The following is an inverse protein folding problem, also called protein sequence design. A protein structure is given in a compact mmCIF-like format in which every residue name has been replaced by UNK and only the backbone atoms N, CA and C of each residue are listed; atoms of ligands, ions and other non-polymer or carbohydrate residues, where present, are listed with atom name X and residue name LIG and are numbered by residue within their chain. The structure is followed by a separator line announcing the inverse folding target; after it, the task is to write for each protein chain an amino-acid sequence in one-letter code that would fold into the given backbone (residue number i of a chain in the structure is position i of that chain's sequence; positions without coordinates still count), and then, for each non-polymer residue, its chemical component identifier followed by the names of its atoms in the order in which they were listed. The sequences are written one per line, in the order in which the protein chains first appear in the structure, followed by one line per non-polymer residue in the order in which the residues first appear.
data_IF_605264396816
#
_entry.id   IF_605264396816
#
_cell.length_a   1.000
_cell.length_b   1.000
_cell.length_c   1.000
_cell.angle_alpha   90.00
_cell.angle_beta   90.00
_cell.angle_gamma   90.00
#
_symmetry.space_group_name_H-M   'P 1'
#
loop_
_entity.id
_entity.type
_entity.pdbx_description
1 polymer ?
#
# COMPACT_ATOMS: atom_id res chain seq x y z
N UNK A 1 -2.94 21.73 41.71
CA UNK A 1 -3.97 21.11 41.47
C UNK A 1 -4.74 21.42 40.48
N UNK A 2 -4.70 22.21 40.11
CA UNK A 2 -5.94 22.60 38.46
C UNK A 2 -4.62 22.43 37.40
N UNK A 3 -3.83 22.68 37.64
CA UNK A 3 -2.54 22.58 36.47
C UNK A 3 -2.66 20.87 35.99
N UNK A 4 -2.76 20.12 36.78
CA UNK A 4 -2.96 18.37 36.57
C UNK A 4 -4.25 18.38 35.42
N UNK A 5 -5.79 18.73 35.33
CA UNK A 5 -6.21 18.45 34.25
C UNK A 5 -6.61 19.11 33.44
N UNK A 6 -5.56 20.23 32.73
CA UNK A 6 -5.22 20.85 31.54
C UNK A 6 -4.69 19.74 30.36
N UNK A 7 -3.24 19.53 30.46
CA UNK A 7 -2.86 18.53 30.05
C UNK A 7 -3.41 17.39 30.14
N UNK A 8 -4.34 16.56 30.93
CA UNK A 8 -5.16 15.68 30.36
C UNK A 8 -6.12 16.24 29.27
N UNK A 9 -6.78 16.85 29.15
CA UNK A 9 -7.76 17.81 28.57
C UNK A 9 -7.35 18.08 26.81
N UNK A 10 -5.88 18.11 26.94
CA UNK A 10 -4.93 18.09 25.75
C UNK A 10 -5.27 16.49 25.21
N UNK A 11 -4.40 16.18 25.88
CA UNK A 11 -3.95 14.74 25.63
C UNK A 11 -5.25 13.83 24.95
N UNK A 12 -7.05 14.31 25.20
CA UNK A 12 -8.24 13.55 24.41
C UNK A 12 -8.26 14.47 23.64
N UNK A 13 -8.10 15.60 23.33
CA UNK A 13 -8.23 16.10 22.32
C UNK A 13 -7.56 15.88 20.95
N UNK A 14 -6.23 15.59 21.14
CA UNK A 14 -5.33 15.21 20.42
C UNK A 14 -5.05 13.72 20.04
N UNK A 15 -6.04 13.13 20.87
CA UNK A 15 -6.42 11.50 20.84
C UNK A 15 -7.73 11.64 19.44
N UNK A 16 -8.50 12.62 20.15
CA UNK A 16 -9.57 12.54 18.87
C UNK A 16 -9.34 13.45 17.38
N UNK A 17 -8.38 13.85 17.39
CA UNK A 17 -7.63 14.53 15.69
C UNK A 17 -7.56 13.28 15.09
N UNK A 18 -6.57 11.85 15.39
CA UNK A 18 -6.23 10.95 14.78
C UNK A 18 -7.32 10.05 14.68
N UNK A 19 -8.45 10.14 14.84
CA UNK A 19 -9.36 9.17 14.34
C UNK A 19 -9.99 9.10 12.72
N UNK A 20 -9.67 10.14 12.43
CA UNK A 20 -9.49 10.40 10.42
C UNK A 20 -8.60 9.32 10.25
N UNK A 21 -8.36 8.08 9.83
CA UNK A 21 -7.55 6.93 9.58
C UNK A 21 -6.42 7.51 8.38
N UNK A 22 -5.66 6.40 8.04
CA UNK A 22 -4.83 6.53 7.42
C UNK A 22 -5.16 6.22 5.77
N UNK A 23 -4.42 6.10 4.99
CA UNK A 23 -4.72 6.09 3.88
C UNK A 23 -4.43 4.81 3.28
N UNK A 24 -5.27 3.99 2.35
CA UNK A 24 -4.74 2.18 2.12
C UNK A 24 -4.56 2.76 0.64
N UNK A 25 -3.29 1.92 0.09
CA UNK A 25 -3.13 2.00 -1.72
C UNK A 25 -3.40 0.22 -1.50
N UNK A 26 -4.13 -0.49 -1.99
CA UNK A 26 -4.54 -1.69 -1.81
C UNK A 26 -4.10 -2.44 -3.55
N UNK A 27 -3.17 -2.79 -3.92
CA UNK A 27 -2.87 -3.35 -5.05
C UNK A 27 -2.63 -4.52 -5.61
N UNK A 28 -3.56 -5.16 -6.28
CA UNK A 28 -3.74 -6.63 -6.93
C UNK A 28 -2.79 -7.18 -7.70
N UNK A 29 -2.29 -8.29 -8.35
CA UNK A 29 -1.79 -8.70 -9.75
C UNK A 29 -2.06 -10.07 -9.93
N UNK A 30 -2.37 -10.00 -11.38
CA UNK A 30 -2.97 -10.88 -11.96
C UNK A 30 -1.51 -11.11 -13.00
N UNK A 31 -0.76 -11.90 -13.12
CA UNK A 31 0.59 -12.06 -13.74
C UNK A 31 -0.03 -13.06 -15.25
N UNK A 32 0.62 -12.26 -16.26
CA UNK A 32 0.47 -13.59 -17.22
C UNK A 32 0.85 -15.14 -17.60
N UNK A 33 0.18 -15.59 -18.02
CA UNK A 33 0.39 -17.27 -18.09
C UNK A 33 1.91 -17.57 -18.64
N UNK A 34 2.69 -16.39 -19.24
CA UNK A 34 3.80 -16.89 -19.52
C UNK A 34 4.72 -16.36 -18.50
N UNK A 35 4.41 -15.11 -17.77
CA UNK A 35 5.21 -14.63 -16.68
C UNK A 35 6.53 -16.33 -16.15
N UNK A 36 7.55 -15.45 -16.01
CA UNK A 36 8.75 -16.75 -15.51
C UNK A 36 8.69 -16.46 -13.87
N UNK A 37 8.64 -17.55 -12.81
CA UNK A 37 8.99 -17.47 -11.65
C UNK A 37 9.85 -16.35 -11.33
N UNK A 38 11.24 -15.81 -11.96
CA UNK A 38 12.33 -14.97 -12.06
C UNK A 38 11.62 -13.59 -12.30
N UNK A 39 11.04 -13.69 -13.45
CA UNK A 39 10.03 -12.21 -13.79
C UNK A 39 9.35 -11.85 -12.37
N UNK A 40 8.43 -12.64 -11.67
CA UNK A 40 7.68 -12.33 -10.57
C UNK A 40 8.09 -12.18 -9.44
N UNK A 41 9.51 -12.74 -9.38
CA UNK A 41 10.07 -12.64 -8.26
C UNK A 41 11.00 -11.26 -8.38
N UNK A 42 11.19 -10.64 -9.45
CA UNK A 42 12.02 -9.18 -9.54
C UNK A 42 10.68 -8.44 -9.35
N UNK A 43 9.56 -8.25 -10.04
CA UNK A 43 8.67 -7.41 -9.06
C UNK A 43 8.06 -7.60 -7.65
N UNK A 44 8.09 -9.04 -7.11
CA UNK A 44 8.10 -8.94 -5.81
C UNK A 44 9.20 -8.00 -4.90
N UNK A 45 10.60 -8.31 -5.49
CA UNK A 45 11.71 -7.31 -4.99
C UNK A 45 11.83 -6.15 -5.60
N UNK A 46 11.13 -5.57 -6.32
CA UNK A 46 11.03 -4.40 -6.43
C UNK A 46 9.88 -3.83 -6.00
N UNK A 47 8.77 -4.17 -5.84
CA UNK A 47 8.09 -3.34 -5.22
C UNK A 47 8.28 -3.05 -3.54
N UNK A 48 9.30 -4.46 -3.09
CA UNK A 48 9.84 -4.01 -2.03
C UNK A 48 10.74 -3.17 -1.19
N UNK A 49 11.80 -2.58 -2.39
CA UNK A 49 12.19 -1.23 -2.48
C UNK A 49 11.35 -0.51 -2.21
N UNK A 50 10.16 -0.35 -2.91
CA UNK A 50 9.48 0.96 -2.77
C UNK A 50 9.57 2.12 -1.86
N UNK A 51 9.28 1.19 -0.44
CA UNK A 51 9.13 1.68 0.98
C UNK A 51 11.08 2.68 1.06
N UNK A 52 11.47 2.11 0.65
CA UNK A 52 13.40 2.89 0.60
C UNK A 52 13.52 3.71 0.10
N UNK A 53 12.64 4.08 -0.99
CA UNK A 53 12.55 4.99 -1.98
C UNK A 53 11.75 6.33 -2.45
N UNK A 54 10.60 6.02 -1.55
CA UNK A 54 9.48 6.81 -1.91
C UNK A 54 8.95 6.86 0.09
N UNK A 55 9.67 8.03 0.42
CA UNK A 55 9.69 8.05 1.88
C UNK A 55 7.73 8.66 2.16
N UNK A 56 7.13 9.11 1.17
CA UNK A 56 5.50 9.38 1.50
C UNK A 56 4.76 7.52 2.30
N UNK A 57 5.46 6.59 1.96
CA UNK A 57 5.03 5.18 2.57
C UNK A 57 5.45 5.10 3.84
N UNK A 58 4.15 5.21 4.22
CA UNK A 58 4.13 4.53 6.20
C UNK A 58 4.37 3.46 6.49
N UNK A 59 3.68 2.46 5.65
CA UNK A 59 3.74 0.99 5.60
C UNK A 59 3.64 0.43 5.05
N UNK A 60 3.85 -0.88 4.71
CA UNK A 60 3.93 -1.69 3.52
C UNK A 60 3.80 -3.21 4.12
N UNK A 61 3.28 -4.08 3.53
CA UNK A 61 3.12 -5.35 3.55
C UNK A 61 2.88 -6.22 2.04
N UNK A 62 2.89 -7.47 1.82
CA UNK A 62 2.29 -8.14 0.81
C UNK A 62 2.16 -9.63 1.06
N UNK A 63 1.45 -10.31 0.21
CA UNK A 63 1.42 -11.40 0.00
C UNK A 63 0.89 -12.43 -1.06
N UNK A 64 0.92 -13.70 -1.25
CA UNK A 64 -0.15 -14.42 -1.93
C UNK A 64 -1.18 -14.76 -1.33
N UNK A 65 -1.97 -15.08 -2.75
CA UNK A 65 -3.50 -15.32 -2.18
C UNK A 65 -3.51 -16.79 -1.83
N UNK A 66 -4.00 -17.04 0.03
CA UNK A 66 -4.06 -18.10 0.41
C UNK A 66 -5.42 -18.95 0.18
N UNK A 67 -6.37 -18.26 -0.51
CA UNK A 67 -7.94 -18.26 -0.87
C UNK A 67 -8.44 -20.02 -1.43
N UNK A 68 -8.99 -20.23 0.08
CA UNK A 68 -9.88 -21.66 -0.33
C UNK A 68 -11.10 -21.76 -0.98
N UNK A 69 -11.86 -20.46 -1.25
CA UNK A 69 -13.25 -20.51 -1.39
C UNK A 69 -12.89 -20.09 -3.07
N UNK A 70 -11.59 -20.14 -3.68
CA UNK A 70 -11.29 -19.95 -5.14
C UNK A 70 -12.42 -18.50 -5.88
N UNK A 71 -11.83 -17.80 -4.54
CA UNK A 71 -12.84 -16.31 -5.06
C UNK A 71 -12.02 -15.37 -5.67
N UNK A 72 -10.87 -14.88 -5.79
CA UNK A 72 -9.40 -14.66 -5.74
C UNK A 72 -9.67 -14.02 -7.29
N UNK A 73 -10.38 -14.25 -7.94
CA UNK A 73 -10.58 -13.74 -9.97
C UNK A 73 -9.09 -13.99 -10.59
N UNK A 74 -8.29 -14.57 -9.68
CA UNK A 74 -6.88 -15.38 -10.55
C UNK A 74 -5.66 -13.90 -10.43
N UNK A 75 -5.97 -13.28 -9.02
CA UNK A 75 -5.18 -12.33 -8.33
C UNK A 75 -4.69 -13.58 -7.55
N UNK A 76 -3.21 -13.20 -7.43
CA UNK A 76 -1.99 -14.01 -6.98
C UNK A 76 -1.42 -13.36 -5.66
N UNK A 77 -1.47 -12.34 -6.13
CA UNK A 77 -0.43 -11.27 -5.05
C UNK A 77 -1.22 -10.02 -4.52
N UNK A 78 -1.08 -9.63 -3.61
CA UNK A 78 -1.38 -8.82 -2.88
C UNK A 78 -0.78 -7.76 -1.80
N UNK A 79 -0.63 -6.00 -2.37
CA UNK A 79 0.36 -5.33 -2.06
C UNK A 79 -0.38 -4.44 -0.90
N UNK A 80 -0.26 -4.65 0.18
CA UNK A 80 -0.94 -3.50 0.78
C UNK A 80 0.10 -2.26 1.44
N UNK A 81 -0.19 -1.36 0.97
CA UNK A 81 0.71 0.13 1.02
C UNK A 81 0.04 1.49 1.87
N UNK A 82 0.69 1.51 2.61
CA UNK A 82 -0.27 3.09 3.51
C UNK A 82 0.29 4.00 3.34
N UNK A 83 -0.24 5.53 3.49
CA UNK A 83 0.19 6.32 3.67
C UNK A 83 -0.27 7.47 4.86
N UNK A 84 0.25 8.33 5.10
CA UNK A 84 -0.40 9.27 5.98
C UNK A 84 -1.62 9.96 5.58
N UNK A 85 -1.63 10.03 4.11
CA UNK A 85 -3.59 10.37 3.92
C UNK A 85 -3.39 10.59 2.29
N UNK A 86 -3.90 11.50 1.51
CA UNK A 86 -4.13 10.87 0.03
C UNK A 86 -3.26 12.02 -0.82
N UNK A 87 -2.59 12.18 -0.33
CA UNK A 87 -1.66 13.45 -0.89
C UNK A 87 -0.15 12.49 -0.83
N UNK A 88 0.04 11.76 0.02
CA UNK A 88 1.55 10.39 -0.10
C UNK A 88 1.09 10.00 -1.40
N UNK A 89 -0.19 9.22 -1.59
CA UNK A 89 -0.65 8.39 -2.64
C UNK A 89 -0.19 9.28 -4.37
N UNK A 90 -0.53 10.50 -3.77
CA UNK A 90 0.13 11.80 -5.27
C UNK A 90 0.95 11.73 -5.88
N UNK A 91 1.99 11.93 -4.69
CA UNK A 91 3.11 11.90 -4.47
C UNK A 91 3.75 10.70 -5.04
N UNK A 92 3.54 9.73 -4.67
CA UNK A 92 3.87 8.04 -4.95
C UNK A 92 3.71 8.10 -6.53
N UNK A 93 2.62 8.52 -6.97
CA UNK A 93 1.81 7.42 -8.75
C UNK A 93 3.52 7.94 -9.58
N UNK A 94 3.78 9.54 -9.42
CA UNK A 94 4.44 10.07 -10.85
C UNK A 94 6.07 9.85 -10.04
N UNK A 95 6.03 9.36 -8.98
CA UNK A 95 7.50 9.37 -8.66
C UNK A 95 8.35 8.51 -9.47
N UNK A 96 9.79 8.61 -9.95
CA UNK A 96 10.24 7.87 -10.83
C UNK A 96 10.79 6.74 -10.26
N UNK A 97 10.87 6.43 -9.27
CA UNK A 97 10.93 4.46 -8.46
C UNK A 97 9.62 4.43 -8.74
N UNK A 98 8.90 4.87 -8.63
CA UNK A 98 7.28 4.36 -9.03
C UNK A 98 7.06 3.71 -10.70
N UNK A 99 7.42 4.68 -11.44
CA UNK A 99 7.69 4.72 -12.98
C UNK A 99 8.63 3.60 -12.98
N UNK A 100 9.66 3.56 -12.83
CA UNK A 100 10.97 2.26 -12.79
C UNK A 100 10.33 1.02 -12.10
N UNK A 101 9.59 0.97 -11.36
CA UNK A 101 8.94 -0.35 -11.27
C UNK A 101 7.64 -0.86 -12.36
N UNK A 102 7.16 0.44 -12.96
CA UNK A 102 6.02 -0.02 -13.69
C UNK A 102 7.01 -0.75 -15.00
N UNK A 103 8.37 -0.38 -14.86
CA UNK A 103 8.80 -0.56 -16.45
C UNK A 103 8.86 -2.30 -15.89
N UNK A 104 9.02 -2.87 -14.86
CA UNK A 104 8.96 -4.27 -14.74
C UNK A 104 8.03 -4.92 -14.39
N UNK A 105 6.88 -4.44 -14.20
CA UNK A 105 5.55 -5.13 -14.11
C UNK A 105 5.04 -4.91 -15.13
N UNK A 106 4.83 -4.29 -15.97
CA UNK A 106 3.77 -4.16 -17.21
C UNK A 106 4.20 -4.73 -18.20
N UNK A 107 5.27 -5.47 -18.83
CA UNK A 107 5.32 -6.26 -19.50
C UNK A 107 4.94 -7.90 -19.12
N UNK A 108 5.05 -8.01 -18.04
CA UNK A 108 4.31 -9.62 -17.76
C UNK A 108 3.19 -9.27 -16.72
N UNK A 109 1.97 -8.25 -16.73
CA UNK A 109 1.05 -8.42 -15.96
C UNK A 109 0.04 -8.81 -16.79
N UNK A 110 -0.94 -9.16 -16.75
CA UNK A 110 -2.33 -9.53 -17.38
C UNK A 110 -3.39 -8.28 -16.94
N UNK A 111 -3.41 -8.33 -15.37
CA UNK A 111 -4.34 -7.49 -15.38
C UNK A 111 -4.16 -7.26 -13.32
N UNK A 112 -4.39 -5.92 -13.10
CA UNK A 112 -4.42 -5.20 -11.75
C UNK A 112 -5.62 -4.50 -11.47
N UNK A 113 -5.80 -4.79 -9.96
CA UNK A 113 -7.15 -4.20 -9.36
C UNK A 113 -6.73 -3.17 -8.10
N UNK A 114 -6.65 -2.10 -8.17
CA UNK A 114 -6.52 -0.86 -7.86
C UNK A 114 -8.27 -0.67 -6.00
N UNK A 115 -7.90 -0.66 -5.23
CA UNK A 115 -8.66 -0.01 -4.26
C UNK A 115 -7.87 0.99 -3.27
N UNK A 116 -8.84 1.75 -3.45
CA UNK A 116 -7.80 3.10 -2.51
C UNK A 116 -8.97 3.42 -1.45
N UNK A 117 -8.77 3.98 -0.08
CA UNK A 117 -9.68 4.12 1.08
C UNK A 117 -8.72 4.68 2.04
N UNK A 118 -9.87 5.51 2.81
CA UNK A 118 -8.97 6.53 3.95
C UNK A 118 -10.12 5.17 5.51
N UNK A 119 -9.00 4.21 5.82
CA UNK A 119 -9.08 3.72 6.73
C UNK A 119 -10.43 4.35 7.94
N UNK A 120 -11.64 3.63 8.20
CA UNK A 120 -12.64 4.09 8.81
C UNK A 120 -12.53 3.52 10.24
N UNK A 121 -13.14 3.78 11.27
CA UNK A 121 -13.05 3.47 12.57
C UNK A 121 -13.73 2.29 12.63
#
# INVERSE_FOLDING_TARGET
MLKILIPIALMLTHAISQAGGEFRHVVMFKFKDNATPEQIAAVEKAFGQLPGKIDTIKAYEWGKSESIEGKNDGFTHCFFVTFKDKAGLETYIPHPAHVAFKDILIPILDKALVFDYTAKD
#
